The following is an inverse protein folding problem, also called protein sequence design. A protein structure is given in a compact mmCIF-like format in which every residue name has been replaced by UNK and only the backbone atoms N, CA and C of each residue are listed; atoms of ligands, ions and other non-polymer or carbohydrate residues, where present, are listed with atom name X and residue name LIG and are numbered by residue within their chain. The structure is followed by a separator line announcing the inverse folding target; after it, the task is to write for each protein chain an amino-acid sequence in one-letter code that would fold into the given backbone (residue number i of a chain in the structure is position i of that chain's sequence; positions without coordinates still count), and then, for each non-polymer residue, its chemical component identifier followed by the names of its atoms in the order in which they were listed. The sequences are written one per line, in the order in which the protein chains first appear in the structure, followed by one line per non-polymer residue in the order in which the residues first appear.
data_IF_806906579882
#
_entry.id   IF_806906579882
#
_cell.length_a   1.000
_cell.length_b   1.000
_cell.length_c   1.000
_cell.angle_alpha   90.00
_cell.angle_beta   90.00
_cell.angle_gamma   90.00
#
_symmetry.space_group_name_H-M   'P 1'
#
loop_
_entity.id
_entity.type
_entity.pdbx_description
1 polymer ?
#
# COMPACT_ATOMS: atom_id res chain seq x y z
N UNK A 1 45.63 9.49 14.06
CA UNK A 1 45.52 9.93 13.59
C UNK A 1 44.73 9.59 13.11
N UNK A 2 43.98 8.96 13.38
CA UNK A 2 43.05 9.07 13.13
C UNK A 2 42.64 8.67 12.41
N UNK A 3 41.73 8.95 12.53
CA UNK A 3 40.47 8.99 12.08
C UNK A 3 39.79 8.44 11.67
N UNK A 4 39.41 8.05 11.97
CA UNK A 4 38.36 7.48 11.80
C UNK A 4 37.47 8.10 11.02
N UNK A 5 36.81 7.56 10.91
CA UNK A 5 36.45 7.49 10.42
C UNK A 5 35.59 7.04 10.46
N UNK A 6 34.38 6.77 10.29
CA UNK A 6 33.47 6.32 10.21
C UNK A 6 32.62 6.56 9.83
N UNK A 7 32.70 6.00 9.50
CA UNK A 7 31.83 5.75 8.99
C UNK A 7 30.85 5.56 9.00
N UNK A 8 29.38 5.59 8.81
CA UNK A 8 28.80 5.96 8.87
C UNK A 8 28.00 5.12 8.11
N UNK A 9 27.72 4.07 8.22
CA UNK A 9 27.10 3.52 7.92
C UNK A 9 25.86 3.71 7.60
N UNK A 10 25.60 4.64 6.75
CA UNK A 10 24.58 4.50 6.87
C UNK A 10 23.67 3.80 6.49
N UNK A 11 23.09 3.20 7.17
CA UNK A 11 22.32 2.37 6.58
C UNK A 11 21.35 2.44 6.06
N UNK A 12 20.78 2.80 5.04
CA UNK A 12 20.02 3.34 4.35
C UNK A 12 19.11 2.87 4.22
N UNK A 13 18.24 1.79 4.88
CA UNK A 13 17.27 1.06 4.33
C UNK A 13 16.33 1.85 3.78
N UNK A 14 16.41 1.16 2.41
CA UNK A 14 15.48 1.50 1.98
C UNK A 14 14.08 1.11 1.95
N UNK A 15 13.94 1.78 1.75
CA UNK A 15 12.36 2.44 1.80
C UNK A 15 11.98 1.66 1.16
N UNK A 16 11.72 0.59 0.92
CA UNK A 16 11.43 0.21 -0.05
C UNK A 16 10.33 0.76 -0.39
N UNK A 17 9.80 0.78 -1.59
CA UNK A 17 8.50 1.41 -1.97
C UNK A 17 7.97 -0.12 -2.04
N UNK A 18 7.50 -0.33 -1.77
CA UNK A 18 6.86 -1.57 -2.31
C UNK A 18 5.87 -1.34 -3.48
N UNK A 19 6.26 -2.32 -3.58
CA UNK A 19 5.30 -2.44 -5.14
C UNK A 19 4.29 -2.86 -5.03
N UNK A 20 3.07 -3.04 -4.01
CA UNK A 20 2.25 -3.19 -3.57
C UNK A 20 1.93 -3.38 -1.91
N UNK A 21 0.67 -2.78 -1.70
CA UNK A 21 0.26 -2.99 -0.48
C UNK A 21 0.20 -4.59 -0.20
N UNK A 22 -0.10 -4.89 0.99
CA UNK A 22 0.29 -6.27 1.54
C UNK A 22 -1.11 -6.54 2.40
N UNK A 23 -1.68 -8.00 2.73
CA UNK A 23 -2.75 -8.27 3.52
C UNK A 23 -2.15 -7.53 4.88
N UNK A 24 -2.66 -7.12 5.69
CA UNK A 24 -2.62 -6.49 6.95
C UNK A 24 -2.41 -4.91 7.58
N UNK A 25 -1.95 -4.59 5.93
CA UNK A 25 -1.57 -3.02 5.81
C UNK A 25 -3.29 -2.50 6.32
N UNK A 26 -2.61 -1.18 7.16
CA UNK A 26 -3.71 -0.21 7.55
C UNK A 26 -4.21 0.98 6.43
N UNK A 27 -4.84 0.95 5.75
CA UNK A 27 -4.57 1.72 4.92
C UNK A 27 -5.87 3.30 5.71
N UNK A 28 -7.05 3.00 6.55
CA UNK A 28 -7.78 3.78 7.11
C UNK A 28 -9.57 3.34 6.82
N UNK A 29 -10.24 4.01 6.94
CA UNK A 29 -11.33 3.82 7.21
C UNK A 29 -12.33 4.60 6.20
N UNK A 30 -11.70 6.03 5.60
CA UNK A 30 -12.57 6.33 4.95
C UNK A 30 -11.39 6.84 3.45
N UNK A 31 -12.15 7.04 2.05
CA UNK A 31 -11.82 6.91 1.00
C UNK A 31 -10.56 8.05 0.36
N UNK A 32 -10.09 9.03 1.41
CA UNK A 32 -9.36 9.45 1.20
C UNK A 32 -8.15 9.37 1.73
N UNK A 33 -7.80 8.88 3.34
CA UNK A 33 -6.77 8.60 3.83
C UNK A 33 -6.77 7.13 2.73
N UNK A 34 -7.16 6.00 2.61
CA UNK A 34 -7.09 4.82 1.72
C UNK A 34 -6.27 5.02 0.48
N UNK A 35 -6.91 6.19 -0.11
CA UNK A 35 -6.46 6.12 -1.51
C UNK A 35 -4.96 6.60 -1.46
N UNK A 36 -4.45 7.85 -0.37
CA UNK A 36 -3.56 8.21 -0.25
C UNK A 36 -2.64 7.33 0.59
N UNK A 37 -3.12 6.19 1.00
CA UNK A 37 -2.12 5.26 1.58
C UNK A 37 -1.63 3.76 0.68
N UNK A 38 -2.70 3.43 -0.21
CA UNK A 38 -2.41 2.92 -1.50
C UNK A 38 -1.61 3.07 -2.29
N UNK A 39 -1.92 4.48 -2.45
CA UNK A 39 -1.12 5.04 -3.16
C UNK A 39 0.47 5.20 -2.92
N UNK A 40 0.33 5.07 -1.80
CA UNK A 40 2.21 5.47 -1.27
C UNK A 40 2.41 3.58 -1.31
N UNK A 41 2.04 2.97 -1.35
CA UNK A 41 2.50 1.28 -1.62
C UNK A 41 2.34 1.08 -2.72
N UNK A 42 2.01 1.83 -4.01
CA UNK A 42 2.65 1.72 -4.74
C UNK A 42 0.87 1.18 -6.24
N UNK A 43 -0.05 1.46 -5.15
CA UNK A 43 -1.38 1.05 -5.92
C UNK A 43 -2.34 2.37 -6.34
N UNK A 44 -2.16 2.96 -7.16
CA UNK A 44 -3.17 3.85 -7.50
C UNK A 44 -4.90 4.03 -7.80
N UNK A 45 -5.17 4.27 -6.87
CA UNK A 45 -6.79 4.26 -6.69
C UNK A 45 -7.54 4.81 -7.75
N UNK A 46 -8.28 3.80 -8.79
CA UNK A 46 -9.60 3.97 -9.93
C UNK A 46 -10.84 4.24 -9.05
N UNK A 47 -11.51 3.45 -7.88
CA UNK A 47 -12.45 3.28 -7.83
C UNK A 47 -12.61 2.78 -6.59
N UNK A 48 -13.74 2.61 -5.97
CA UNK A 48 -13.94 2.17 -4.63
C UNK A 48 -15.41 1.50 -4.97
N UNK A 49 -15.46 0.26 -4.42
CA UNK A 49 -16.84 -0.61 -4.69
C UNK A 49 -17.20 -1.11 -3.13
N UNK A 50 -18.59 -0.92 -2.94
CA UNK A 50 -18.53 -1.51 -1.38
C UNK A 50 -18.96 -3.52 -2.21
N UNK A 51 -18.55 -3.90 -1.53
CA UNK A 51 -18.78 -5.34 -1.90
C UNK A 51 -18.63 -6.44 -0.69
N UNK A 52 -19.89 -7.18 -0.37
CA UNK A 52 -19.97 -8.37 0.52
C UNK A 52 -19.12 -8.04 2.20
N UNK A 53 -19.85 -6.96 2.37
CA UNK A 53 -19.79 -6.00 4.02
C UNK A 53 -18.18 -5.16 4.11
N UNK A 54 -17.23 -5.67 2.18
CA UNK A 54 -15.81 -5.18 2.43
C UNK A 54 -16.13 -3.47 1.38
N UNK A 55 -14.89 -3.26 2.00
CA UNK A 55 -14.19 -1.81 0.71
C UNK A 55 -13.73 -2.08 -0.40
N UNK A 56 -13.84 -2.59 -1.73
CA UNK A 56 -13.42 -3.06 -2.72
C UNK A 56 -12.25 -1.91 -3.75
N UNK A 57 -10.89 -1.79 -3.32
CA UNK A 57 -10.49 -0.92 -3.94
C UNK A 57 -9.59 -1.00 -5.55
N UNK A 58 -9.83 -0.56 -6.77
CA UNK A 58 -9.35 -1.23 -7.67
C UNK A 58 -8.59 -0.10 -8.07
N UNK A 59 -7.36 -0.61 -7.94
CA UNK A 59 -6.14 0.29 -7.99
C UNK A 59 -5.44 -0.24 -9.07
N UNK A 60 -4.03 0.10 -9.92
CA UNK A 60 -3.00 -0.50 -10.65
C UNK A 60 -1.79 0.07 -10.24
N UNK A 61 -1.08 -0.70 -10.44
CA UNK A 61 0.47 -0.81 -10.17
C UNK A 61 1.36 0.41 -11.31
N UNK A 62 2.48 0.11 -10.75
CA UNK A 62 3.25 0.95 -11.31
C UNK A 62 3.25 0.40 -12.56
N UNK A 63 3.16 -0.89 -13.03
CA UNK A 63 2.84 -1.42 -14.39
C UNK A 63 2.02 -1.42 -15.19
N UNK A 64 0.99 -0.62 -14.54
CA UNK A 64 -0.39 -0.54 -14.75
C UNK A 64 -1.18 -1.97 -14.89
N UNK A 65 -0.95 -2.54 -14.00
CA UNK A 65 -1.72 -4.10 -13.83
C UNK A 65 -2.60 -3.65 -12.60
N UNK A 66 -3.97 -4.42 -12.92
CA UNK A 66 -5.44 -3.82 -12.28
C UNK A 66 -5.22 -4.96 -10.83
N UNK A 67 -5.48 -4.06 -9.91
CA UNK A 67 -6.02 -5.13 -8.31
C UNK A 67 -7.52 -4.88 -7.91
N UNK A 68 -7.55 -5.56 -7.24
CA UNK A 68 -8.67 -5.39 -6.22
C UNK A 68 -8.14 -5.70 -5.05
N UNK A 69 -8.42 -4.61 -4.21
CA UNK A 69 -7.75 -4.46 -2.95
C UNK A 69 -8.94 -4.19 -1.77
N UNK A 70 -9.25 -5.59 -1.00
CA UNK A 70 -10.52 -5.72 -0.24
C UNK A 70 -9.90 -4.94 0.93
N UNK A 71 -11.00 -4.04 1.37
CA UNK A 71 -10.64 -3.63 2.98
C UNK A 71 -11.84 -3.56 4.18
N UNK A 72 -11.37 -4.17 4.97
CA UNK A 72 -12.29 -4.25 6.08
C UNK A 72 -12.63 -2.67 6.28
N UNK A 73 -13.75 -2.07 6.58
CA UNK A 73 -14.21 -0.85 6.38
C UNK A 73 -14.15 -0.47 8.27
N UNK A 74 -13.95 -1.65 9.25
CA UNK A 74 -14.14 -0.95 10.44
C UNK A 74 -12.54 -0.71 11.12
N UNK A 75 -11.57 -1.39 9.82
CA UNK A 75 -10.68 -1.41 10.97
C UNK A 75 -9.49 -0.62 10.06
N UNK A 76 -10.33 -0.42 8.53
CA UNK A 76 -9.27 -0.25 7.92
C UNK A 76 -7.78 -0.85 7.12
N UNK A 77 -8.08 -2.67 7.66
CA UNK A 77 -7.14 -3.14 6.87
C UNK A 77 -7.18 -4.07 6.07
N UNK A 78 -6.15 -3.93 5.21
CA UNK A 78 -6.78 -4.73 3.75
C UNK A 78 -6.49 -6.33 4.09
N UNK A 79 -7.70 -6.78 4.01
CA UNK A 79 -7.40 -8.25 3.93
C UNK A 79 -7.52 -9.26 3.19
N UNK A 80 -7.45 -8.82 1.59
CA UNK A 80 -7.36 -9.59 0.71
C UNK A 80 -7.04 -8.82 -0.59
N UNK A 81 -6.09 -9.31 -1.83
CA UNK A 81 -5.65 -8.62 -2.93
C UNK A 81 -5.63 -9.60 -3.68
N UNK A 82 -6.74 -8.88 -4.71
CA UNK A 82 -7.09 -10.20 -6.15
C UNK A 82 -6.27 -9.35 -7.32
N UNK A 83 -5.90 -10.02 -8.63
CA UNK A 83 -5.78 -9.75 -9.45
C UNK A 83 -6.79 -9.68 -10.62
N UNK A 84 -7.17 -8.62 -10.98
CA UNK A 84 -8.69 -8.00 -11.31
C UNK A 84 -8.22 -8.81 -12.77
N UNK A 85 -7.69 -9.16 -13.63
CA UNK A 85 -7.68 -9.90 -14.80
C UNK A 85 -8.04 -11.01 -14.58
#
# INVERSE_FOLDING_TARGET
MKALLATAALVLLPLTAHAMPVVGDIVGTNPADATAALAKAGCTVAEFEAEGGQIEAKCHDANGKKWEVYIDPKTGAVTQIKDED
#
